data_IF_845855471463
#
_entry.id   IF_845855471463
#
_cell.length_a   1.000
_cell.length_b   1.000
_cell.length_c   1.000
_cell.angle_alpha   90.00
_cell.angle_beta   90.00
_cell.angle_gamma   90.00
#
_symmetry.space_group_name_H-M   'P 1'
#
loop_
_entity.id
_entity.type
_entity.pdbx_description
1 polymer ?
#
# COMPACT_ATOMS: atom_id res chain seq x y z
N UNK A 1 25.60 -10.34 12.05
CA UNK A 1 23.92 -10.84 12.19
C UNK A 1 23.20 -10.00 10.99
N UNK A 2 22.28 -10.63 10.65
CA UNK A 2 21.59 -10.32 9.18
C UNK A 2 20.63 -9.28 9.55
N UNK A 3 20.94 -8.09 8.24
CA UNK A 3 19.73 -6.97 8.30
C UNK A 3 18.93 -7.17 7.39
N UNK A 4 17.29 -6.93 8.18
CA UNK A 4 15.94 -7.54 7.30
C UNK A 4 15.55 -6.02 7.21
N UNK A 5 15.53 -5.56 5.88
CA UNK A 5 14.43 -4.71 5.78
C UNK A 5 13.22 -5.39 5.18
N UNK A 6 12.21 -4.26 6.33
CA UNK A 6 10.76 -4.65 6.17
C UNK A 6 9.85 -3.81 5.52
N UNK A 7 9.18 -4.24 4.18
CA UNK A 7 8.55 -2.85 4.01
C UNK A 7 6.91 -3.47 3.92
N UNK A 8 6.27 -2.71 5.19
CA UNK A 8 4.91 -2.86 4.88
C UNK A 8 3.84 -2.43 4.49
N UNK A 9 3.24 -3.04 3.91
CA UNK A 9 1.81 -2.28 3.08
C UNK A 9 0.20 -2.60 3.63
N UNK A 10 -0.64 -1.61 3.09
CA UNK A 10 -1.81 -1.48 3.83
C UNK A 10 -2.11 -1.85 5.20
N UNK A 11 -3.06 -1.34 5.90
CA UNK A 11 -3.49 -1.23 7.53
C UNK A 11 -3.92 -3.17 7.53
N UNK A 12 -4.75 -3.69 6.84
CA UNK A 12 -4.80 -4.99 7.37
C UNK A 12 -4.11 -6.03 7.92
N UNK A 13 -2.73 -6.10 7.61
CA UNK A 13 -1.51 -6.90 8.21
C UNK A 13 -1.14 -6.42 9.43
N UNK A 14 -2.04 -4.73 9.96
CA UNK A 14 -1.53 -4.30 11.06
C UNK A 14 -2.47 -4.70 12.20
N UNK A 15 -3.86 -4.44 11.49
CA UNK A 15 -5.12 -4.35 12.25
C UNK A 15 -5.52 -5.95 12.65
N UNK A 16 -4.81 -6.80 11.80
CA UNK A 16 -5.38 -8.51 12.09
C UNK A 16 -4.43 -9.03 13.01
N UNK A 17 -3.18 -8.01 13.68
CA UNK A 17 -1.96 -8.33 14.65
C UNK A 17 -1.00 -9.18 14.06
N UNK A 18 -1.23 -9.62 12.65
CA UNK A 18 0.65 -10.46 11.92
C UNK A 18 1.17 -9.60 11.57
N UNK A 19 1.37 -8.46 11.57
CA UNK A 19 2.37 -7.30 11.26
C UNK A 19 3.46 -7.38 12.62
N UNK A 20 2.71 -7.06 13.46
CA UNK A 20 3.27 -7.36 15.14
C UNK A 20 4.26 -8.86 15.44
N UNK A 21 3.35 -9.93 15.08
CA UNK A 21 3.84 -11.34 15.20
C UNK A 21 5.07 -11.68 14.32
N UNK A 22 5.13 -11.20 13.15
CA UNK A 22 5.98 -11.18 11.86
C UNK A 22 7.27 -10.89 12.32
N UNK A 23 6.75 -9.19 12.79
CA UNK A 23 8.42 -8.80 13.56
C UNK A 23 8.90 -9.58 14.75
N UNK A 24 8.67 -9.52 14.83
CA UNK A 24 8.90 -10.55 16.77
C UNK A 24 9.83 -11.58 16.09
N UNK A 25 9.24 -12.93 14.90
CA UNK A 25 9.80 -14.09 14.87
C UNK A 25 11.13 -13.19 13.60
N UNK A 26 11.04 -12.66 12.93
CA UNK A 26 12.13 -11.84 12.14
C UNK A 26 13.37 -11.35 13.15
N UNK A 27 12.52 -10.82 14.52
CA UNK A 27 13.64 -9.90 15.71
C UNK A 27 14.65 -10.96 16.11
N UNK A 28 14.44 -12.31 16.21
CA UNK A 28 14.92 -13.62 16.57
C UNK A 28 15.94 -14.03 15.23
N UNK A 29 15.56 -13.49 14.00
CA UNK A 29 16.66 -14.06 12.70
C UNK A 29 17.52 -13.21 12.91
N UNK A 30 17.11 -11.89 13.06
CA UNK A 30 18.36 -10.57 12.30
C UNK A 30 17.91 -9.07 13.32
N UNK A 31 18.77 -8.31 12.45
CA UNK A 31 18.23 -6.70 12.66
C UNK A 31 17.01 -6.17 11.77
N UNK A 32 16.05 -5.86 12.66
CA UNK A 32 15.13 -5.78 11.52
C UNK A 32 14.97 -4.47 11.45
N UNK A 33 14.36 -3.56 10.14
CA UNK A 33 14.06 -2.36 9.52
C UNK A 33 12.99 -2.28 9.06
N UNK A 34 11.48 -2.37 10.03
CA UNK A 34 10.23 -2.05 9.55
C UNK A 34 9.86 -0.45 9.03
N UNK A 35 9.35 -0.40 8.05
CA UNK A 35 9.14 0.61 7.19
C UNK A 35 7.54 0.62 6.91
N UNK A 36 6.53 1.55 7.66
CA UNK A 36 5.60 2.02 6.55
C UNK A 36 4.92 3.41 6.02
N UNK A 37 4.18 3.81 5.04
CA UNK A 37 4.43 4.77 4.26
C UNK A 37 2.85 5.38 4.27
N UNK A 38 2.23 4.80 3.97
CA UNK A 38 0.50 4.67 3.80
C UNK A 38 -0.20 5.25 4.52
N UNK A 39 -1.08 6.56 4.57
CA UNK A 39 -1.81 7.25 5.95
C UNK A 39 -2.82 6.25 6.43
N UNK A 40 -3.82 5.56 5.96
CA UNK A 40 -4.69 4.32 6.35
C UNK A 40 -3.75 3.38 7.57
N UNK A 41 -2.48 2.95 6.88
CA UNK A 41 -1.41 1.77 7.48
C UNK A 41 -0.81 2.48 8.63
N UNK A 42 -0.45 3.84 8.52
CA UNK A 42 0.06 4.86 9.55
C UNK A 42 -0.68 5.18 10.77
N UNK A 43 -1.73 4.93 10.48
CA UNK A 43 -3.09 5.27 11.48
C UNK A 43 -3.31 4.08 12.03
N UNK A 44 -3.43 2.84 10.71
CA UNK A 44 -3.06 1.64 12.06
C UNK A 44 -2.52 1.00 13.24
N UNK A 45 -0.89 1.29 12.59
CA UNK A 45 0.27 1.09 13.15
C UNK A 45 -0.31 1.89 14.73
N UNK A 46 -0.57 3.54 14.82
CA UNK A 46 -0.42 4.28 15.66
C UNK A 46 -1.61 3.30 16.56
N UNK A 47 -2.62 2.96 15.99
CA UNK A 47 -3.84 2.46 16.89
C UNK A 47 -3.32 1.00 17.72
N UNK A 48 -2.92 0.03 16.82
CA UNK A 48 -2.12 -0.70 17.72
C UNK A 48 -0.99 -0.75 18.33
N UNK A 49 -0.45 0.82 18.56
CA UNK A 49 0.68 1.04 19.57
C UNK A 49 1.98 0.56 18.83
N UNK A 50 2.26 0.31 17.67
CA UNK A 50 3.94 0.16 17.38
C UNK A 50 4.12 0.99 16.91
N UNK A 51 3.94 2.35 16.84
CA UNK A 51 4.99 3.44 16.21
C UNK A 51 6.19 3.29 16.76
N UNK A 52 6.98 3.01 17.88
CA UNK A 52 8.11 2.61 18.45
C UNK A 52 8.98 1.40 17.71
N UNK A 53 7.90 0.31 17.02
CA UNK A 53 8.44 -0.69 16.39
C UNK A 53 8.90 -0.57 14.86
N UNK A 54 7.40 0.46 14.01
CA UNK A 54 7.32 0.65 12.93
C UNK A 54 7.98 1.72 12.53
N UNK A 55 8.85 2.25 11.75
CA UNK A 55 8.76 4.05 11.29
C UNK A 55 7.65 3.74 10.20
N UNK A 56 7.34 4.98 10.76
CA UNK A 56 6.23 5.58 9.94
C UNK A 56 6.34 7.56 10.12
N UNK A 57 7.53 7.48 10.02
CA UNK A 57 8.20 9.23 9.84
C UNK A 57 8.11 9.43 8.83
N UNK A 58 8.01 8.96 7.61
CA UNK A 58 8.24 8.84 6.08
C UNK A 58 6.65 8.43 5.49
N UNK A 59 6.03 9.53 4.67
CA UNK A 59 5.58 9.18 3.74
C UNK A 59 6.05 8.41 2.23
N UNK A 60 6.80 7.47 2.15
CA UNK A 60 7.17 6.81 1.01
C UNK A 60 6.64 5.76 0.49
N UNK A 61 6.50 5.50 -0.89
CA UNK A 61 6.23 4.57 -1.46
C UNK A 61 6.44 2.99 -1.50
N UNK A 62 5.80 1.91 -1.72
CA UNK A 62 6.59 0.79 -1.40
C UNK A 62 8.25 0.48 -1.68
N UNK A 63 7.78 1.20 -3.47
CA UNK A 63 9.36 0.84 -4.03
C UNK A 63 10.35 1.93 -3.61
N UNK A 64 10.22 3.39 -2.93
CA UNK A 64 10.81 4.25 -2.64
C UNK A 64 11.37 3.32 -1.14
N UNK A 65 10.99 2.81 -0.30
CA UNK A 65 11.17 2.07 0.65
C UNK A 65 11.72 1.25 0.29
N UNK A 66 11.40 0.33 -0.36
CA UNK A 66 12.84 -1.01 -0.89
C UNK A 66 13.86 -0.68 -1.44
N UNK A 67 14.10 0.66 -2.06
CA UNK A 67 15.23 1.10 -2.30
C UNK A 67 16.22 1.74 -0.98
N UNK A 68 15.85 2.71 -0.02
CA UNK A 68 16.04 3.01 0.80
C UNK A 68 16.48 1.85 1.87
N UNK A 69 15.96 1.17 2.04
CA UNK A 69 16.76 -0.68 2.30
C UNK A 69 17.08 -1.32 2.04
N UNK A 70 17.43 -1.57 0.25
CA UNK A 70 18.08 -1.78 -0.33
C UNK A 70 19.62 -1.55 -0.11
N UNK A 71 20.01 -0.35 0.41
CA UNK A 71 21.30 0.36 0.41
C UNK A 71 21.95 -0.82 2.04
N UNK A 72 21.39 -0.32 2.90
CA UNK A 72 21.73 -0.14 3.87
C UNK A 72 20.94 -2.14 4.78
N UNK A 73 20.49 -2.90 4.30
CA UNK A 73 19.98 -4.30 4.92
C UNK A 73 20.49 -5.43 3.59
N UNK A 74 20.76 -6.77 4.25
CA UNK A 74 20.99 -7.67 3.25
C UNK A 74 20.05 -8.58 2.98
N UNK A 75 19.13 -8.36 3.10
CA UNK A 75 17.92 -8.66 2.59
C UNK A 75 16.32 -7.82 2.59
N UNK A 76 15.72 -8.02 1.81
CA UNK A 76 14.01 -6.99 1.74
C UNK A 76 12.70 -7.67 1.33
N UNK A 77 12.12 -7.59 2.69
CA UNK A 77 10.55 -7.80 2.64
C UNK A 77 9.55 -6.81 2.15
N UNK A 78 8.93 -6.96 1.28
CA UNK A 78 8.34 -6.70 1.25
C UNK A 78 6.41 -7.65 1.74
N UNK A 79 5.58 -7.05 2.68
CA UNK A 79 4.94 -7.86 3.77
C UNK A 79 3.15 -7.18 3.21
N UNK A 80 2.45 -8.01 2.86
CA UNK A 80 1.22 -6.96 2.41
C UNK A 80 0.12 -8.19 2.82
N UNK A 81 -0.81 -7.97 3.08
CA UNK A 81 -1.98 -8.90 3.37
C UNK A 81 -3.19 -8.20 2.28
N UNK A 82 -3.17 -9.15 1.00
CA UNK A 82 -4.02 -9.17 -0.32
C UNK A 82 -5.41 -9.05 -0.24
N UNK A 83 -6.46 -9.59 -0.87
CA UNK A 83 -7.62 -9.80 -0.92
C UNK A 83 -7.80 -11.05 -1.24
N UNK A 84 -6.48 -11.91 -1.87
CA UNK A 84 -6.51 -13.39 -2.35
C UNK A 84 -5.00 -12.90 -2.42
N UNK A 85 -4.13 -14.62 -2.48
CA UNK A 85 -3.00 -14.82 -3.17
C UNK A 85 -2.70 -13.74 -4.92
N UNK A 86 -3.47 -13.83 -5.61
CA UNK A 86 -3.26 -13.56 -6.81
C UNK A 86 -3.51 -12.10 -7.17
N UNK A 87 -4.21 -11.58 -6.50
CA UNK A 87 -3.91 -9.71 -5.92
C UNK A 87 -2.41 -9.52 -5.58
N UNK A 88 -2.80 -9.92 -4.25
CA UNK A 88 -1.23 -10.00 -3.89
C UNK A 88 0.31 -9.94 -4.32
N UNK A 89 0.07 -10.90 -5.06
CA UNK A 89 1.50 -11.47 -6.08
C UNK A 89 1.31 -10.12 -7.66
N UNK A 90 0.31 -9.93 -7.74
CA UNK A 90 0.14 -9.11 -8.26
C UNK A 90 0.40 -7.30 -8.17
N UNK A 91 0.43 -7.13 -6.68
CA UNK A 91 0.98 -5.79 -6.37
C UNK A 91 2.06 -6.11 -5.92
N UNK A 92 2.62 -7.32 -5.15
CA UNK A 92 4.55 -7.30 -5.27
C UNK A 92 5.26 -7.22 -6.68
N UNK A 93 4.55 -7.68 -7.82
CA UNK A 93 5.00 -8.02 -9.02
C UNK A 93 5.20 -6.27 -9.72
N UNK A 94 4.04 -5.32 -9.65
CA UNK A 94 3.38 -4.04 -10.23
C UNK A 94 4.88 -3.12 -9.22
N UNK A 95 5.24 -3.75 -7.98
CA UNK A 95 6.46 -2.83 -6.88
C UNK A 95 7.65 -3.33 -7.32
N UNK A 96 7.72 -4.60 -8.12
CA UNK A 96 9.16 -4.98 -8.43
C UNK A 96 9.39 -4.39 -9.80
N UNK A 97 8.29 -4.26 -10.47
CA UNK A 97 8.53 -3.52 -12.15
C UNK A 97 8.82 -2.32 -12.23
N UNK A 98 8.30 -1.57 -11.67
CA UNK A 98 8.74 0.18 -11.09
C UNK A 98 10.40 -0.11 -10.13
N UNK A 99 11.09 -0.96 -9.95
CA UNK A 99 12.75 -0.81 -9.73
C UNK A 99 13.63 -0.95 -10.52
N UNK A 100 14.94 -0.39 -10.46
CA UNK A 100 16.11 -0.86 -11.10
C UNK A 100 16.25 -1.69 -10.68
N UNK A 101 17.53 -2.54 -11.43
CA UNK A 101 18.00 -3.97 -10.59
C UNK A 101 18.66 -3.78 -9.40
N UNK A 102 18.16 -4.38 -8.48
CA UNK A 102 18.58 -4.84 -7.35
C UNK A 102 19.91 -5.54 -6.90
N UNK A 103 20.63 -5.40 -6.23
CA UNK A 103 21.77 -6.15 -5.70
C UNK A 103 21.52 -7.31 -4.24
N UNK A 104 20.23 -6.73 -4.21
CA UNK A 104 20.08 -7.42 -2.78
C UNK A 104 18.83 -8.98 -3.06
N UNK A 105 18.48 -9.87 -2.36
CA UNK A 105 17.26 -10.41 -2.44
C UNK A 105 15.84 -9.49 -1.80
N UNK A 106 14.94 -9.90 -2.50
CA UNK A 106 13.87 -9.04 -3.10
C UNK A 106 12.54 -10.14 -2.93
N UNK A 107 11.68 -10.48 -1.58
CA UNK A 107 11.22 -11.48 -0.84
C UNK A 107 9.35 -10.84 -0.60
N UNK A 108 8.51 -10.94 -1.13
CA UNK A 108 7.67 -10.67 -0.75
C UNK A 108 6.63 -12.00 -0.08
N UNK A 109 5.61 -11.23 1.16
CA UNK A 109 5.25 -12.47 1.86
C UNK A 109 3.80 -11.58 2.11
N UNK A 110 3.00 -13.10 1.21
CA UNK A 110 1.81 -12.00 1.55
C UNK A 110 0.78 -13.47 2.19
N UNK A 111 -0.13 -12.24 3.01
CA UNK A 111 -1.23 -12.91 4.20
C UNK A 111 -2.45 -13.41 3.74
N UNK A 112 -3.08 -13.21 2.52
CA UNK A 112 -4.06 -13.46 1.84
C UNK A 112 -4.04 -14.71 1.75
N UNK A 113 -5.25 -15.44 2.67
CA UNK A 113 -5.46 -17.29 2.78
C UNK A 113 -4.07 -17.95 3.75
N UNK A 114 -3.40 -17.36 4.46
CA UNK A 114 -2.28 -18.04 5.18
C UNK A 114 -0.99 -17.28 5.07
N UNK A 115 0.24 -18.02 4.93
CA UNK A 115 1.59 -17.45 4.65
C UNK A 115 2.03 -17.97 3.10
N UNK A 116 1.93 -16.75 2.14
CA UNK A 116 2.69 -17.30 1.38
C UNK A 116 4.14 -16.40 0.84
N UNK A 117 4.83 -17.41 0.59
CA UNK A 117 6.36 -15.96 0.27
C UNK A 117 6.73 -16.42 -1.07
N UNK A 118 6.98 -15.36 -1.87
CA UNK A 118 6.91 -15.22 -3.64
C UNK A 118 8.36 -14.49 -3.69
N UNK A 119 9.29 -15.22 -4.52
CA UNK A 119 11.05 -14.34 -5.11
C UNK A 119 10.20 -13.12 -5.64
N UNK A 120 10.61 -12.00 -5.76
CA UNK A 120 10.46 -10.99 -6.34
C UNK A 120 11.41 -11.06 -7.37
N UNK A 121 12.45 -11.29 -7.22
CA UNK A 121 13.69 -10.92 -7.93
C UNK A 121 14.87 -12.50 -8.21
N UNK A 122 15.95 -12.41 -8.80
CA UNK A 122 16.52 -13.15 -9.25
C UNK A 122 17.70 -13.61 -8.12
N UNK A 123 17.82 -12.74 -7.50
CA UNK A 123 18.80 -12.75 -6.10
C UNK A 123 18.54 -13.67 -5.02
N UNK A 124 19.08 -14.64 -5.03
CA UNK A 124 19.36 -15.23 -3.77
C UNK A 124 19.85 -15.46 -2.81
N UNK A 125 19.34 -15.76 -1.50
CA UNK A 125 19.94 -15.79 -0.30
C UNK A 125 19.26 -16.91 0.66
N UNK A 126 19.72 -17.39 1.73
CA UNK A 126 19.65 -18.75 2.30
C UNK A 126 18.54 -18.41 3.46
N UNK A 127 18.36 -17.42 4.36
CA UNK A 127 17.29 -16.46 4.93
C UNK A 127 16.02 -17.12 4.24
N UNK A 128 15.66 -17.27 2.86
CA UNK A 128 14.88 -17.82 1.86
C UNK A 128 13.71 -18.89 2.33
N UNK A 129 14.86 -19.81 2.74
CA UNK A 129 14.57 -21.58 3.02
C UNK A 129 14.30 -21.34 4.43
N UNK A 130 15.08 -20.26 5.32
CA UNK A 130 14.32 -20.75 6.67
C UNK A 130 13.07 -19.78 7.46
N UNK A 131 13.26 -18.81 6.77
CA UNK A 131 12.19 -18.15 6.40
C UNK A 131 10.93 -18.95 6.01
N UNK A 132 10.77 -19.56 5.05
CA UNK A 132 9.93 -20.81 4.39
C UNK A 132 9.59 -21.27 5.84
N UNK A 133 10.49 -22.06 6.41
CA UNK A 133 10.80 -22.91 7.39
C UNK A 133 10.02 -22.72 8.45
N UNK A 134 9.82 -20.76 9.41
CA UNK A 134 9.80 -20.41 10.45
C UNK A 134 8.66 -19.85 10.38
N UNK A 135 7.55 -19.72 9.35
CA UNK A 135 6.76 -18.85 8.94
C UNK A 135 5.56 -20.53 8.62
N UNK A 136 6.19 -21.38 7.88
CA UNK A 136 5.35 -22.44 7.29
C UNK A 136 4.74 -21.72 6.25
N UNK A 137 5.53 -21.09 5.52
CA UNK A 137 4.92 -20.37 4.29
C UNK A 137 5.17 -21.55 2.93
N UNK A 138 3.94 -21.03 2.38
CA UNK A 138 3.75 -21.20 0.73
C UNK A 138 4.77 -21.06 0.00
N UNK A 139 5.50 -21.29 -0.91
CA UNK A 139 6.39 -21.14 -2.09
C UNK A 139 5.52 -20.82 -3.51
N UNK A 140 5.21 -19.31 -3.66
CA UNK A 140 4.54 -19.31 -4.87
C UNK A 140 4.87 -18.74 -6.18
N UNK A 141 5.15 -18.99 -6.93
CA UNK A 141 6.07 -18.74 -8.36
C UNK A 141 5.11 -17.14 -8.34
N UNK A 142 5.85 -16.07 -8.72
CA UNK A 142 5.21 -14.96 -9.44
C UNK A 142 4.62 -15.25 -10.62
N UNK A 143 3.54 -14.46 -10.77
CA UNK A 143 2.43 -14.43 -11.69
C UNK A 143 2.80 -14.08 -12.77
N UNK A 144 2.63 -14.33 -14.02
CA UNK A 144 2.72 -13.80 -15.06
C UNK A 144 2.14 -11.89 -15.48
N UNK A 145 2.98 -11.13 -16.14
CA UNK A 145 2.38 -10.00 -16.08
C UNK A 145 1.19 -9.69 -16.21
N UNK A 146 0.77 -8.42 -15.49
CA UNK A 146 -0.78 -8.45 -15.57
C UNK A 146 -0.57 -7.85 -17.01
N UNK A 147 -2.24 -7.25 -17.35
CA UNK A 147 -2.17 -6.67 -18.45
C UNK A 147 -1.76 -5.27 -18.45
N UNK A 148 -1.24 -4.79 -19.79
CA UNK A 148 -0.64 -3.45 -19.18
C UNK A 148 -1.57 -2.58 -19.56
N UNK A 149 -0.71 -1.12 -19.39
CA UNK A 149 -1.63 0.12 -19.85
C UNK A 149 -1.00 -0.22 -21.16
N UNK A 150 -2.10 0.05 -22.26
CA UNK A 150 -2.64 0.52 -23.35
C UNK A 150 -2.76 1.82 -24.13
N UNK A 151 -1.97 2.41 -24.70
CA UNK A 151 -2.41 3.79 -25.65
C UNK A 151 -2.17 3.18 -27.10
N UNK A 152 -3.67 3.99 -27.51
CA UNK A 152 -4.10 3.35 -28.79
C UNK A 152 -4.72 5.20 -29.73
N UNK A 153 -4.43 5.52 -30.27
CA UNK A 153 -5.35 7.08 -30.93
C UNK A 153 -5.58 8.28 -29.98
N UNK A 154 -4.35 8.28 -28.86
CA UNK A 154 -4.68 9.46 -28.16
C UNK A 154 -5.36 9.05 -26.86
N UNK A 155 -6.10 7.61 -26.81
CA UNK A 155 -6.93 7.04 -25.93
C UNK A 155 -5.92 6.33 -24.54
N UNK A 156 -6.12 6.26 -23.68
CA UNK A 156 -5.25 5.72 -22.74
C UNK A 156 -6.13 5.07 -21.93
N UNK A 157 -5.41 3.25 -21.87
CA UNK A 157 -6.27 2.44 -21.30
C UNK A 157 -5.66 1.80 -19.82
N UNK A 158 -6.01 1.91 -18.77
CA UNK A 158 -4.98 1.31 -17.64
C UNK A 158 -5.93 -0.10 -17.13
N UNK A 159 -5.59 -1.19 -16.60
CA UNK A 159 -6.45 -2.02 -16.13
C UNK A 159 -6.68 -1.75 -14.58
N UNK A 160 -7.14 -2.12 -13.62
CA UNK A 160 -7.38 -2.02 -12.18
C UNK A 160 -7.55 -3.34 -11.58
N UNK A 161 -6.08 -4.13 -11.32
CA UNK A 161 -5.78 -5.06 -10.94
C UNK A 161 -6.44 -5.36 -9.52
N UNK A 162 -7.06 -6.67 -9.12
CA UNK A 162 -7.54 -7.03 -8.20
C UNK A 162 -8.66 -6.38 -7.66
N UNK A 163 -9.49 -5.91 -8.82
CA UNK A 163 -10.49 -4.90 -7.84
C UNK A 163 -11.87 -6.25 -8.41
N UNK A 164 -12.89 -5.87 -7.12
CA UNK A 164 -14.09 -6.57 -6.79
C UNK A 164 -14.83 -5.65 -7.10
N UNK A 165 -16.36 -6.40 -7.59
CA UNK A 165 -17.61 -5.07 -7.39
C UNK A 165 -17.78 -4.41 -5.90
N UNK A 166 -18.05 -3.39 -6.02
CA UNK A 166 -18.44 -2.55 -5.39
C UNK A 166 -17.61 -2.09 -4.27
N UNK A 167 -16.34 -2.08 -4.72
CA UNK A 167 -14.70 -1.63 -4.33
C UNK A 167 -14.48 0.35 -4.97
N UNK A 168 -14.36 1.01 -4.03
CA UNK A 168 -13.95 2.50 -4.85
C UNK A 168 -12.47 2.13 -5.58
N UNK A 169 -12.44 2.71 -6.18
CA UNK A 169 -11.10 3.08 -7.30
C UNK A 169 -10.83 4.41 -7.18
N UNK A 170 -9.57 4.55 -6.86
CA UNK A 170 -8.28 5.83 -7.03
C UNK A 170 -7.48 5.99 -7.49
N UNK A 171 -7.10 6.92 -7.48
CA UNK A 171 -6.16 7.79 -8.48
C UNK A 171 -5.41 8.34 -7.64
N UNK A 172 -4.09 8.58 -7.46
CA UNK A 172 -3.25 9.83 -6.66
C UNK A 172 -4.09 10.01 -5.84
N UNK A 173 -4.29 9.05 -4.67
CA UNK A 173 -5.69 9.29 -3.43
C UNK A 173 -6.94 9.34 -4.08
N UNK A 174 -7.06 10.36 -4.49
CA UNK A 174 -8.65 10.51 -5.12
C UNK A 174 -9.72 9.87 -5.57
N UNK A 175 -10.79 9.12 -4.79
CA UNK A 175 -11.76 8.11 -5.16
C UNK A 175 -12.83 8.90 -6.76
N UNK A 176 -12.16 8.68 -7.47
CA UNK A 176 -12.45 8.61 -8.99
C UNK A 176 -14.45 7.80 -9.28
N UNK A 177 -14.43 6.89 -8.69
CA UNK A 177 -15.51 5.69 -8.83
C UNK A 177 -15.67 4.82 -8.00
N UNK A 178 -16.71 3.68 -8.56
CA UNK A 178 -16.90 2.49 -8.03
C UNK A 178 -16.83 1.65 -9.01
N UNK A 179 -16.61 0.55 -8.79
CA UNK A 179 -16.51 -1.03 -9.34
C UNK A 179 -17.79 -1.41 -9.25
N UNK A 180 -18.11 -2.14 -10.71
CA UNK A 180 -19.18 -2.29 -11.13
C UNK A 180 -19.35 -4.36 -11.23
N UNK A 181 -17.91 -4.32 -11.79
CA UNK A 181 -17.63 -5.90 -12.11
C UNK A 181 -16.05 -5.41 -11.67
N UNK A 182 -15.47 -7.46 -11.83
CA UNK A 182 -14.21 -7.19 -11.56
C UNK A 182 -12.48 -7.07 -12.53
N UNK A 183 -13.20 -6.46 -13.44
CA UNK A 183 -12.85 -6.18 -14.74
C UNK A 183 -12.76 -4.60 -14.82
N UNK A 184 -12.10 -3.87 -14.93
CA UNK A 184 -12.08 -2.29 -14.59
C UNK A 184 -11.02 -1.89 -14.86
N UNK A 185 -11.29 -0.66 -16.14
CA UNK A 185 -10.09 -0.12 -16.61
C UNK A 185 -10.55 1.40 -16.37
N UNK A 186 -9.72 2.16 -16.24
CA UNK A 186 -9.33 3.66 -16.11
C UNK A 186 -9.23 4.19 -18.06
N UNK A 187 -9.90 5.20 -18.12
CA UNK A 187 -9.53 5.36 -19.61
C UNK A 187 -9.48 7.12 -19.37
N UNK A 188 -8.22 7.26 -20.11
CA UNK A 188 -8.00 8.99 -20.25
C UNK A 188 -7.53 9.06 -21.82
N UNK A 189 -7.49 10.42 -21.92
CA UNK A 189 -7.51 11.17 -23.21
C UNK A 189 -6.72 12.35 -22.74
N UNK A 190 -6.09 12.99 -23.37
CA UNK A 190 -5.21 14.13 -23.70
C UNK A 190 -5.06 14.16 -21.58
N UNK A 191 -4.50 13.47 -21.15
CA UNK A 191 -4.09 13.24 -19.68
C UNK A 191 -5.70 13.48 -18.35
N UNK A 192 -6.64 13.74 -19.18
CA UNK A 192 -8.26 13.60 -18.38
C UNK A 192 -8.72 12.15 -18.43
N UNK A 193 -9.23 11.84 -17.49
CA UNK A 193 -10.11 10.70 -16.97
C UNK A 193 -11.36 11.04 -17.66
N UNK A 194 -11.76 9.92 -18.99
CA UNK A 194 -13.18 10.45 -19.58
C UNK A 194 -13.63 9.16 -19.17
N UNK A 195 -13.29 8.17 -18.36
CA UNK A 195 -14.57 6.48 -18.41
C UNK A 195 -13.29 5.64 -17.70
N UNK A 196 -14.66 5.34 -17.07
CA UNK A 196 -14.08 4.22 -16.18
C UNK A 196 -15.06 2.98 -16.24
N UNK A 197 -14.25 2.42 -17.34
CA UNK A 197 -15.41 1.03 -17.98
C UNK A 197 -15.06 -0.41 -16.97
N UNK A 198 -16.25 -0.90 -17.08
CA UNK A 198 -16.71 -1.84 -15.69
C UNK A 198 -17.10 -1.21 -14.30
N UNK A 199 -17.10 -0.03 -14.65
CA UNK A 199 -17.04 0.78 -13.71
C UNK A 199 -18.38 2.12 -13.44
N UNK A 200 -18.63 2.58 -12.29
CA UNK A 200 -19.21 4.06 -12.59
C UNK A 200 -18.30 4.98 -12.04
N UNK A 201 -18.10 6.17 -13.14
CA UNK A 201 -17.43 7.20 -12.68
C UNK A 201 -18.13 8.26 -11.31
N UNK A 202 -17.46 8.56 -10.71
CA UNK A 202 -18.06 10.07 -9.75
C UNK A 202 -17.43 11.31 -10.00
N UNK A 203 -18.24 12.16 -10.76
CA UNK A 203 -18.13 13.47 -11.29
C UNK A 203 -16.68 14.22 -10.61
N UNK A 204 -17.27 14.23 -9.09
CA UNK A 204 -16.74 14.93 -7.98
C UNK A 204 -15.46 14.80 -7.61
N UNK A 205 -15.09 13.42 -8.04
CA UNK A 205 -13.25 12.85 -7.89
C UNK A 205 -13.00 13.33 -9.33
N UNK A 206 -13.37 13.29 -10.31
CA UNK A 206 -12.57 13.84 -11.97
C UNK A 206 -12.38 15.24 -11.66
N UNK A 207 -13.24 15.70 -11.39
CA UNK A 207 -13.10 17.23 -11.20
C UNK A 207 -12.08 17.54 -10.95
N UNK A 208 -11.86 16.71 -9.56
CA UNK A 208 -10.16 17.23 -9.05
C UNK A 208 -8.58 17.03 -9.71
N UNK A 209 -9.21 16.25 -10.25
CA UNK A 209 -8.09 15.33 -11.48
C UNK A 209 -8.15 15.89 -12.41
N UNK A 210 -6.91 17.26 -12.76
CA UNK A 210 -7.06 18.22 -14.34
C UNK A 210 -6.23 17.81 -14.97
N UNK A 211 -5.32 16.66 -14.35
CA UNK A 211 -4.06 16.31 -15.75
C UNK A 211 -3.47 14.84 -14.95
N UNK A 212 -3.58 13.82 -15.35
CA UNK A 212 -3.24 12.38 -15.03
C UNK A 212 -2.56 11.86 -16.12
N UNK A 213 -1.00 11.78 -16.01
CA UNK A 213 -0.58 10.31 -16.04
C UNK A 213 -0.71 8.92 -15.85
N UNK A 214 -1.79 8.42 -16.52
CA UNK A 214 -1.84 7.37 -16.23
C UNK A 214 -0.84 5.89 -15.72
N UNK A 215 0.17 6.49 -16.28
CA UNK A 215 1.20 5.48 -16.35
C UNK A 215 2.64 5.65 -15.39
N UNK A 216 2.23 6.91 -14.25
CA UNK A 216 3.10 6.68 -13.15
C UNK A 216 2.14 7.39 -12.20
N UNK A 217 0.52 7.56 -12.41
CA UNK A 217 -0.28 7.77 -10.85
C UNK A 217 -0.26 6.04 -10.37
N UNK A 218 -0.61 6.71 -9.05
CA UNK A 218 -0.77 5.52 -8.37
C UNK A 218 -2.25 4.98 -7.98
N UNK A 219 -2.96 3.77 -8.84
CA UNK A 219 -3.73 3.30 -8.48
C UNK A 219 -4.51 2.09 -7.83
N UNK A 220 -5.47 2.26 -7.22
CA UNK A 220 -5.76 1.32 -6.16
C UNK A 220 -7.46 0.99 -6.17
N UNK A 221 -7.40 -0.13 -5.53
CA UNK A 221 -8.94 -0.63 -5.50
C UNK A 221 -8.95 -1.47 -4.11
N UNK A 222 -10.23 -1.33 -3.76
CA UNK A 222 -10.30 -1.59 -2.46
C UNK A 222 -11.96 -0.65 -1.67
N UNK A 223 -12.22 -1.46 -0.17
CA UNK A 223 -12.93 -1.19 0.24
C UNK A 223 -11.78 0.01 1.60
N UNK A 224 -12.49 1.27 1.24
CA UNK A 224 -11.91 2.29 2.94
C UNK A 224 -11.40 1.70 4.09
N UNK A 225 -10.17 1.67 4.93
CA UNK A 225 -10.42 1.32 6.09
C UNK A 225 -11.71 2.07 6.79
N UNK A 226 -12.19 0.47 7.23
CA UNK A 226 -13.43 1.06 8.01
C UNK A 226 -12.98 1.33 9.44
N UNK A 227 -14.66 2.00 9.54
CA UNK A 227 -14.51 2.93 10.85
C UNK A 227 -14.76 2.08 12.24
N UNK A 228 -14.86 0.85 11.77
CA UNK A 228 -14.86 0.08 12.93
C UNK A 228 -13.42 -0.44 13.87
N UNK A 229 -12.40 -0.16 13.28
CA UNK A 229 -11.30 -0.53 14.28
C UNK A 229 -11.61 0.71 15.35
N UNK A 230 -11.37 0.43 16.45
CA UNK A 230 -11.32 1.43 17.56
C UNK A 230 -10.19 2.53 17.70
N UNK A 231 -9.83 3.49 17.97
CA UNK A 231 -8.89 4.52 17.88
C UNK A 231 -8.38 4.10 19.11
N UNK A 232 -7.05 4.13 19.14
CA UNK A 232 -6.23 4.40 20.52
C UNK A 232 -6.37 6.25 20.85
N UNK A 233 -6.88 6.04 22.20
CA UNK A 233 -7.19 7.22 22.86
C UNK A 233 -5.58 7.42 23.46
N UNK A 234 -5.04 8.55 23.14
CA UNK A 234 -3.84 9.11 24.00
C UNK A 234 -3.96 10.42 24.45
N UNK A 235 -3.47 10.73 26.10
CA UNK A 235 -3.28 11.43 26.73
C UNK A 235 -2.83 13.09 25.89
N UNK A 236 -3.49 13.98 25.45
CA UNK A 236 -2.67 15.01 24.93
C UNK A 236 -3.07 16.37 25.50
N UNK A 237 -1.94 17.31 25.55
CA UNK A 237 -2.22 18.47 26.06
C UNK A 237 -2.33 19.43 25.32
N UNK A 238 -2.85 20.08 24.92
CA UNK A 238 -3.68 21.01 23.51
C UNK A 238 -2.87 22.34 24.15
N UNK A 239 -2.33 22.88 22.59
CA UNK A 239 -1.80 23.95 22.16
C UNK A 239 -2.12 25.02 21.57
N UNK A 240 -3.80 24.69 21.29
CA UNK A 240 -4.51 25.17 20.36
C UNK A 240 -4.49 25.60 19.04
N UNK A 241 -3.72 25.01 17.80
CA UNK A 241 -3.63 24.54 16.71
C UNK A 241 -4.69 23.40 16.32
N UNK A 242 -5.25 24.03 15.02
CA UNK A 242 -6.17 22.76 14.56
C UNK A 242 -6.19 23.40 12.81
N UNK A 243 -6.12 21.99 12.30
CA UNK A 243 -6.33 22.10 10.93
C UNK A 243 -6.98 21.13 10.12
N UNK A 244 -7.59 21.86 9.07
CA UNK A 244 -8.25 21.31 8.39
C UNK A 244 -8.10 20.77 6.82
N UNK A 245 -8.27 19.47 6.71
CA UNK A 245 -8.12 18.58 6.08
C UNK A 245 -9.30 18.28 5.09
N UNK A 246 -8.91 18.95 3.85
CA UNK A 246 -9.87 18.94 2.36
C UNK A 246 -9.77 18.16 1.54
N UNK A 247 -10.17 16.93 0.87
CA UNK A 247 -8.91 16.70 -0.03
C UNK A 247 -7.78 15.96 -0.33
N UNK A 248 -7.18 16.35 0.84
CA UNK A 248 -5.63 16.07 0.97
C UNK A 248 -5.21 15.02 1.94
N UNK A 249 -5.93 13.71 1.93
CA UNK A 249 -5.87 12.69 2.95
C UNK A 249 -4.61 11.55 2.85
N UNK A 250 -4.01 11.41 2.17
CA UNK A 250 -2.79 11.21 1.62
C UNK A 250 -1.51 11.45 2.67
N UNK A 251 -2.01 13.13 2.73
CA UNK A 251 -0.69 14.10 3.18
C UNK A 251 -1.06 14.37 5.13
N UNK A 252 -2.41 13.45 5.83
CA UNK A 252 -3.10 13.91 6.51
C UNK A 252 -1.90 14.28 8.11
N UNK A 253 -0.77 12.99 7.84
CA UNK A 253 0.02 13.34 9.17
C UNK A 253 0.92 14.07 8.87
N UNK A 254 1.40 14.56 7.22
CA UNK A 254 2.23 15.90 7.02
C UNK A 254 1.56 17.27 7.76
N UNK A 255 0.42 17.37 7.55
CA UNK A 255 -0.43 18.35 7.55
C UNK A 255 -0.63 18.76 8.88
N UNK A 256 -0.78 17.50 10.10
CA UNK A 256 -1.94 17.47 11.24
C UNK A 256 -0.17 17.31 12.11
N UNK A 257 0.71 17.09 11.61
CA UNK A 257 1.95 16.96 12.23
C UNK A 257 2.07 17.72 13.40
N UNK A 258 1.74 18.76 13.01
CA UNK A 258 1.71 20.07 14.60
C UNK A 258 0.82 20.37 15.33
N UNK A 259 -0.30 19.78 15.02
CA UNK A 259 -1.64 20.42 15.22
C UNK A 259 -2.73 19.42 16.20
N UNK A 260 -2.90 19.98 17.43
CA UNK A 260 -3.68 19.32 18.61
C UNK A 260 -5.47 18.54 17.93
N UNK A 261 -5.72 19.28 16.39
CA UNK A 261 -6.91 18.60 16.13
C UNK A 261 -6.89 18.55 14.72
N UNK A 262 -6.97 17.75 14.07
CA UNK A 262 -7.56 17.65 12.58
C UNK A 262 -9.31 17.60 12.25
N UNK A 263 -9.55 18.50 11.51
CA UNK A 263 -11.41 18.49 10.96
C UNK A 263 -11.25 17.57 9.74
N UNK A 264 -11.45 17.19 9.18
CA UNK A 264 -11.13 16.44 7.99
C UNK A 264 -12.89 16.21 7.30
N UNK A 265 -13.31 16.85 5.96
CA UNK A 265 -13.73 17.05 5.11
C UNK A 265 -14.28 16.05 3.81
N UNK A 266 -14.93 15.13 4.29
CA UNK A 266 -15.78 14.86 3.21
C UNK A 266 -15.89 12.61 3.21
N UNK A 267 -16.19 12.08 2.89
CA UNK A 267 -16.48 10.60 3.36
C UNK A 267 -14.99 10.02 3.08
N UNK A 268 -14.77 9.76 1.81
CA UNK A 268 -14.07 9.08 1.40
C UNK A 268 -12.36 9.84 1.54
N UNK A 269 -12.02 11.07 2.39
CA UNK A 269 -10.69 11.84 2.49
C UNK A 269 -11.22 11.36 4.44
N UNK A 270 -11.92 11.16 5.13
CA UNK A 270 -12.06 11.00 6.37
C UNK A 270 -11.83 9.26 6.69
N UNK A 271 -12.07 8.61 5.69
CA UNK A 271 -12.26 7.30 5.75
C UNK A 271 -10.65 6.98 4.88
N UNK A 272 -9.43 7.56 4.48
CA UNK A 272 -8.39 7.59 4.28
C UNK A 272 -7.37 8.49 5.33
N UNK A 273 -8.06 9.10 5.58
CA UNK A 273 -7.22 9.81 7.16
C UNK A 273 -6.99 9.07 8.24
N UNK A 274 -7.49 8.22 8.60
CA UNK A 274 -7.45 7.21 9.72
C UNK A 274 -9.20 7.91 10.49
#
# INVERSE_FOLDING_TARGET
MLRIGVVIHGPVVIDSGRAGKLLEILSGMGKVHPVLGGTMGRAAVIDAGLEDLIDISRSLKPSESILALNSSCDVVLLVNEGKSIETGSAFGRLVFEGLPVLEKPLYQLEFAGGCSLIRLNNVFHPFFNELRQVLDASVVQSLPPARGLVTENGITRRPVFGVKPGECVTVNGIVIGKALSDNVEIISSGGRIIGLDGGRLKSHGIEKLEHVDLSSAVVRSGILRDAVTTPRVLEHKASGYAVIIDHSAENTFEIAKDADMAVVVGDDTTAVAG
#
